data_IF_830162790146
#
_entry.id   IF_830162790146
#
_cell.length_a   1.000
_cell.length_b   1.000
_cell.length_c   1.000
_cell.angle_alpha   90.00
_cell.angle_beta   90.00
_cell.angle_gamma   90.00
#
_symmetry.space_group_name_H-M   'P 1'
#
loop_
_entity.id
_entity.type
_entity.pdbx_description
1 polymer ?
#
# COMPACT_ATOMS: atom_id res chain seq x y z
N UNK A 1 -1.96 4.04 20.67
CA UNK A 1 -0.93 2.79 20.80
C UNK A 1 0.12 4.00 19.17
N UNK A 2 1.30 3.86 19.68
CA UNK A 2 2.50 4.32 18.32
C UNK A 2 1.74 4.08 16.73
N UNK A 3 1.99 4.86 16.28
CA UNK A 3 1.62 4.71 14.59
C UNK A 3 2.36 3.74 14.22
N UNK A 4 3.93 3.58 14.56
CA UNK A 4 4.97 2.93 13.77
C UNK A 4 4.43 1.74 14.53
N UNK A 5 4.29 1.61 15.47
CA UNK A 5 3.95 0.46 16.33
C UNK A 5 2.97 -0.61 15.41
N UNK A 6 1.62 0.60 15.50
CA UNK A 6 0.17 -0.39 14.54
C UNK A 6 1.06 -0.45 13.40
N UNK A 7 1.66 0.03 12.48
CA UNK A 7 2.02 -0.52 11.24
C UNK A 7 2.92 -1.73 10.94
N UNK A 8 3.47 -2.04 12.16
CA UNK A 8 4.66 -2.93 12.23
C UNK A 8 3.68 -4.23 12.21
N UNK A 9 3.02 -3.90 12.72
CA UNK A 9 1.67 -5.31 12.89
C UNK A 9 0.73 -5.54 12.20
N UNK A 10 0.36 -4.31 11.66
CA UNK A 10 -1.00 -3.93 10.64
C UNK A 10 -0.29 -3.70 9.28
N UNK A 11 1.00 -3.45 8.91
CA UNK A 11 0.66 -2.68 7.31
C UNK A 11 0.60 -4.46 6.49
N UNK A 12 1.49 -4.96 6.46
CA UNK A 12 0.55 -6.03 5.67
C UNK A 12 -0.71 -7.37 5.84
N UNK A 13 -0.95 -7.52 7.27
CA UNK A 13 -2.38 -7.88 7.39
C UNK A 13 -3.80 -7.39 7.57
N UNK A 14 -3.58 -6.21 7.48
CA UNK A 14 -4.58 -5.39 7.41
C UNK A 14 -4.23 -4.52 6.36
N UNK A 15 -3.31 -3.73 6.21
CA UNK A 15 -3.22 -2.36 5.15
C UNK A 15 -3.27 -3.70 3.29
N UNK A 16 -2.29 -4.43 3.04
CA UNK A 16 -1.78 -5.09 1.87
C UNK A 16 -3.00 -5.90 1.85
N UNK A 17 -2.66 -7.16 2.84
CA UNK A 17 -4.17 -8.39 2.29
C UNK A 17 -5.38 -7.73 2.16
N UNK A 18 -6.37 -6.73 2.79
CA UNK A 18 -7.63 -6.60 2.40
C UNK A 18 -7.91 -5.55 1.51
N UNK A 19 -6.51 -4.63 1.37
CA UNK A 19 -6.92 -4.04 -0.23
C UNK A 19 -6.78 -5.26 -1.33
N UNK A 20 -5.44 -5.90 -1.48
CA UNK A 20 -5.44 -7.48 -2.24
C UNK A 20 -6.59 -8.07 -2.76
N UNK A 21 -7.34 -8.83 -1.31
CA UNK A 21 -8.29 -9.41 -1.76
C UNK A 21 -9.30 -8.57 -2.39
N UNK A 22 -9.70 -7.36 -1.89
CA UNK A 22 -10.50 -6.75 -2.69
C UNK A 22 -10.66 -6.44 -4.03
N UNK A 23 -9.56 -6.95 -5.05
CA UNK A 23 -9.07 -6.55 -6.40
C UNK A 23 -10.42 -6.97 -6.87
N UNK A 24 -10.98 -6.97 -8.28
CA UNK A 24 -11.63 -7.34 -9.33
C UNK A 24 -10.23 -8.05 -10.59
N UNK A 25 -10.26 -9.50 -10.33
CA UNK A 25 -9.24 -9.52 -11.55
C UNK A 25 -9.84 -10.32 -12.66
N UNK A 26 -11.42 -10.86 -11.88
CA UNK A 26 -11.78 -12.04 -12.79
C UNK A 26 -12.43 -11.88 -14.43
N UNK A 27 -11.56 -10.71 -14.85
CA UNK A 27 -11.28 -10.18 -16.87
C UNK A 27 -9.99 -10.31 -16.95
N UNK A 28 -9.53 -10.49 -16.25
CA UNK A 28 -7.49 -9.86 -16.41
C UNK A 28 -6.96 -11.04 -16.73
N UNK A 29 -6.05 -11.32 -17.85
CA UNK A 29 -5.15 -12.12 -18.31
C UNK A 29 -3.76 -12.80 -17.08
N UNK A 30 -3.85 -14.31 -17.31
CA UNK A 30 -2.83 -14.69 -16.29
C UNK A 30 -1.51 -13.98 -15.72
N UNK A 31 -0.74 -13.07 -16.95
CA UNK A 31 0.31 -12.72 -17.13
C UNK A 31 0.14 -11.35 -16.04
N UNK A 32 -0.94 -10.57 -16.27
CA UNK A 32 -1.29 -9.87 -15.12
C UNK A 32 -1.38 -10.22 -14.17
N UNK A 33 -2.13 -11.45 -13.68
CA UNK A 33 -2.38 -11.70 -12.80
C UNK A 33 -1.15 -11.98 -11.65
N UNK A 34 -0.40 -12.81 -12.39
CA UNK A 34 1.08 -13.28 -12.01
C UNK A 34 1.92 -11.91 -11.72
N UNK A 35 1.19 -11.23 -12.55
CA UNK A 35 2.83 -9.51 -12.24
C UNK A 35 1.99 -9.31 -10.81
N UNK A 36 0.54 -9.20 -10.97
CA UNK A 36 -0.08 -8.73 -9.13
C UNK A 36 0.45 -9.29 -8.40
N UNK A 37 0.33 -10.65 -8.23
CA UNK A 37 0.73 -11.17 -7.52
C UNK A 37 2.05 -11.17 -6.79
N UNK A 38 3.47 -11.09 -7.54
CA UNK A 38 4.95 -10.66 -7.44
C UNK A 38 4.86 -9.11 -6.62
N UNK A 39 4.06 -8.22 -7.08
CA UNK A 39 3.86 -6.94 -6.49
C UNK A 39 3.33 -6.82 -5.69
N UNK A 40 2.59 -7.63 -5.27
CA UNK A 40 1.75 -8.00 -3.89
C UNK A 40 2.72 -8.48 -2.85
N UNK A 41 3.65 -9.24 -3.35
CA UNK A 41 4.55 -10.14 -2.63
C UNK A 41 5.82 -9.11 -1.99
N UNK A 42 6.40 -8.59 -3.48
CA UNK A 42 7.11 -7.49 -3.14
C UNK A 42 7.23 -6.20 -2.17
N UNK A 43 5.98 -5.88 -1.83
CA UNK A 43 5.07 -4.55 -1.01
C UNK A 43 4.97 -5.80 0.22
N UNK A 44 4.38 -7.12 0.16
CA UNK A 44 4.38 -7.69 1.72
C UNK A 44 5.91 -7.78 2.39
N UNK A 45 6.70 -7.72 1.46
CA UNK A 45 8.29 -7.42 2.16
C UNK A 45 8.70 -6.27 2.81
N UNK A 46 8.48 -5.34 2.22
CA UNK A 46 7.98 -4.12 3.07
C UNK A 46 8.40 -4.63 4.39
N UNK A 47 7.35 -5.18 5.01
CA UNK A 47 6.89 -5.26 6.41
C UNK A 47 8.22 -5.28 7.61
N UNK A 48 9.36 -6.23 6.59
CA UNK A 48 10.64 -6.77 7.31
C UNK A 48 11.37 -5.00 7.55
N UNK A 49 10.99 -4.05 6.78
CA UNK A 49 11.73 -2.91 6.15
C UNK A 49 11.64 -2.05 7.72
N UNK A 50 9.62 -1.76 7.55
CA UNK A 50 9.00 -1.39 8.80
C UNK A 50 9.72 -2.29 10.10
N UNK A 51 9.88 -2.96 10.44
CA UNK A 51 10.30 -3.94 11.88
C UNK A 51 11.34 -4.00 12.15
N UNK A 52 12.18 -3.93 10.99
CA UNK A 52 13.65 -3.95 11.37
C UNK A 52 14.05 -1.83 12.04
N UNK A 53 13.63 -1.26 11.21
CA UNK A 53 13.87 0.53 11.05
C UNK A 53 12.04 0.87 11.18
N UNK A 54 11.64 1.14 12.46
CA UNK A 54 10.48 2.04 12.03
C UNK A 54 10.37 3.63 11.65
N UNK A 55 11.83 3.96 11.86
CA UNK A 55 11.85 5.47 11.13
C UNK A 55 11.64 5.54 9.72
N UNK A 56 11.80 3.98 9.04
CA UNK A 56 11.82 4.47 7.44
C UNK A 56 10.69 4.45 6.68
N UNK A 57 9.17 3.79 7.59
CA UNK A 57 8.16 4.12 7.36
C UNK A 57 7.90 5.28 6.11
N UNK A 58 8.38 5.92 6.22
CA UNK A 58 8.09 7.22 5.36
C UNK A 58 8.24 7.27 4.02
N UNK A 59 9.54 6.66 4.11
CA UNK A 59 10.42 6.27 3.09
C UNK A 59 9.83 4.97 2.25
N UNK A 60 9.27 4.33 2.98
CA UNK A 60 8.97 3.11 2.34
C UNK A 60 7.18 3.45 1.33
N UNK A 61 6.52 3.97 2.40
CA UNK A 61 5.59 4.81 1.36
C UNK A 61 5.57 5.62 0.30
N UNK A 62 6.16 6.94 0.36
CA UNK A 62 6.46 7.95 -0.78
C UNK A 62 7.28 7.17 -1.65
N UNK A 63 8.43 6.41 -1.11
CA UNK A 63 9.48 5.78 -2.37
C UNK A 63 8.80 4.32 -2.92
N UNK A 64 9.04 3.25 -1.62
CA UNK A 64 8.84 1.88 -2.60
C UNK A 64 7.54 1.67 -3.00
N UNK A 65 6.62 1.85 -2.04
CA UNK A 65 5.18 1.17 -2.55
C UNK A 65 4.71 2.53 -3.46
N UNK A 66 5.22 3.86 -3.56
CA UNK A 66 4.66 4.64 -5.22
C UNK A 66 5.63 4.29 -6.12
N UNK A 67 6.76 3.69 -5.98
CA UNK A 67 7.28 2.87 -7.24
C UNK A 67 6.36 1.60 -7.78
N UNK A 68 6.04 0.83 -6.72
CA UNK A 68 5.36 -0.45 -7.28
C UNK A 68 4.00 0.16 -7.64
N UNK A 69 3.24 1.15 -7.26
CA UNK A 69 2.55 2.13 -8.02
C UNK A 69 2.30 2.28 -9.61
N UNK A 70 3.47 2.84 -9.67
CA UNK A 70 4.08 3.67 -11.13
C UNK A 70 4.04 2.08 -12.00
N UNK A 71 4.63 1.43 -11.61
CA UNK A 71 4.87 -0.21 -12.49
C UNK A 71 3.40 -0.30 -12.59
N UNK A 72 2.66 -0.84 -12.33
CA UNK A 72 1.14 -1.63 -11.82
C UNK A 72 0.20 -1.06 -12.80
N UNK A 73 0.81 1.11 -12.27
CA UNK A 73 -0.19 1.75 -13.04
C UNK A 73 0.06 2.17 -15.05
N UNK A 74 1.35 1.58 -14.97
CA UNK A 74 1.63 1.26 -16.35
C UNK A 74 1.05 0.06 -17.37
N UNK A 75 0.71 -0.51 -16.63
CA UNK A 75 0.26 -1.79 -16.99
C UNK A 75 -1.56 -1.87 -16.67
N UNK A 76 -1.94 -1.57 -15.80
CA UNK A 76 -3.41 -1.38 -15.20
C UNK A 76 -3.64 -0.29 -14.27
N UNK A 77 -4.11 0.76 -14.99
CA UNK A 77 -4.76 1.94 -14.32
C UNK A 77 -5.70 1.94 -12.78
N UNK A 78 -6.42 1.04 -13.50
CA UNK A 78 -7.41 1.44 -13.13
C UNK A 78 -7.64 -0.04 -11.24
N UNK A 79 -6.90 -0.85 -11.63
CA UNK A 79 -6.40 -2.20 -10.49
C UNK A 79 -5.53 -1.24 -9.82
N UNK A 80 -4.49 -0.65 -10.52
CA UNK A 80 -3.34 0.00 -9.58
C UNK A 80 -4.09 0.69 -9.05
N UNK A 81 -4.78 1.81 -9.28
CA UNK A 81 -5.62 3.07 -8.51
C UNK A 81 -6.30 2.17 -7.26
N UNK A 82 -6.99 0.83 -7.71
CA UNK A 82 -7.61 0.39 -6.93
C UNK A 82 -7.08 -0.26 -5.26
N UNK A 83 -5.70 -1.05 -5.85
CA UNK A 83 -4.82 -1.50 -4.72
C UNK A 83 -4.31 -0.54 -3.62
N UNK A 84 -3.50 0.83 -4.55
CA UNK A 84 -2.59 1.19 -3.94
C UNK A 84 -3.69 2.37 -2.92
N UNK A 85 -4.96 2.52 -3.70
CA UNK A 85 -5.79 3.39 -2.55
C UNK A 85 -6.16 2.58 -1.56
N UNK A 86 -6.72 1.83 -2.32
CA UNK A 86 -6.98 0.60 -0.62
C UNK A 86 -6.08 0.55 0.28
N UNK A 87 -4.58 0.11 -0.01
CA UNK A 87 -3.94 0.17 1.00
C UNK A 87 -4.01 1.84 1.89
N UNK A 88 -3.97 2.73 1.48
CA UNK A 88 -3.76 3.92 1.82
C UNK A 88 -4.74 3.81 2.95
N UNK A 89 -6.11 3.98 2.31
CA UNK A 89 -7.31 3.64 3.15
C UNK A 89 -7.07 3.04 4.32
N UNK A 90 -7.32 1.49 3.93
CA UNK A 90 -6.72 0.97 5.12
C UNK A 90 -5.55 1.12 6.27
N UNK A 91 -4.80 1.53 5.36
CA UNK A 91 -3.53 2.61 7.01
C UNK A 91 -3.97 3.31 7.57
N UNK A 92 -5.24 4.65 6.48
CA UNK A 92 -5.97 5.44 7.88
C UNK A 92 -7.24 4.94 8.47
N UNK A 93 -7.44 3.70 8.49
CA UNK A 93 -8.79 3.60 9.47
C UNK A 93 -8.25 2.73 10.81
N UNK A 94 -6.49 3.10 10.77
CA UNK A 94 -5.79 3.02 11.96
C UNK A 94 -5.96 3.78 12.84
N UNK A 95 -6.71 4.37 13.43
CA UNK A 95 -6.40 5.61 14.57
C UNK A 95 -5.29 6.30 14.99
N UNK A 96 -4.30 4.86 15.15
CA UNK A 96 -2.96 5.38 15.76
C UNK A 96 -2.29 6.51 14.48
N UNK A 97 -2.78 6.18 12.91
CA UNK A 97 -1.92 6.45 11.63
C UNK A 97 -3.12 7.92 11.80
N UNK A 98 -4.25 8.05 11.61
CA UNK A 98 -4.92 9.03 10.63
C UNK A 98 -5.26 10.58 12.03
N UNK A 99 -4.77 10.28 13.06
CA UNK A 99 -3.83 11.67 13.70
C UNK A 99 -2.71 11.76 13.91
N UNK A 100 -2.31 10.90 13.07
CA UNK A 100 -0.33 11.02 12.98
C UNK A 100 0.05 12.38 11.95
N UNK A 101 1.06 12.34 12.09
CA UNK A 101 1.88 13.10 10.78
C UNK A 101 2.21 12.00 9.85
N UNK A 102 2.35 10.86 9.88
CA UNK A 102 1.94 9.87 8.92
C UNK A 102 0.73 9.89 8.25
N UNK A 103 -0.61 10.08 8.96
CA UNK A 103 -1.82 10.42 8.43
C UNK A 103 -1.73 11.21 7.36
N UNK A 104 -1.07 12.75 7.54
CA UNK A 104 -0.90 13.88 6.84
C UNK A 104 -0.43 13.43 5.67
N UNK A 105 1.09 12.49 5.35
CA UNK A 105 1.69 12.26 4.60
C UNK A 105 0.48 10.91 3.67
N UNK A 106 0.24 9.86 4.07
CA UNK A 106 -0.77 9.01 3.65
C UNK A 106 -1.72 9.91 2.89
N UNK A 107 -2.36 10.48 3.48
CA UNK A 107 -3.61 11.81 2.56
C UNK A 107 -3.49 12.22 1.73
N UNK A 108 -1.60 12.56 1.67
CA UNK A 108 -1.30 13.45 0.22
C UNK A 108 -1.04 12.16 -0.87
N UNK A 109 -0.59 11.06 -0.21
CA UNK A 109 -0.07 10.12 -1.44
C UNK A 109 -2.07 9.02 -2.17
N UNK A 110 -2.71 9.19 -1.20
CA UNK A 110 -3.86 8.97 -1.66
C UNK A 110 -4.55 10.06 -2.51
N UNK A 111 -4.27 11.43 -2.39
CA UNK A 111 -4.90 12.30 -2.84
C UNK A 111 -3.85 12.43 -4.48
N UNK A 112 -2.67 11.77 -4.27
CA UNK A 112 -2.39 11.84 -6.03
C UNK A 112 -2.45 10.53 -6.79
N UNK A 113 -2.81 9.51 -6.18
CA UNK A 113 -3.42 8.31 -6.52
C UNK A 113 -4.96 8.27 -7.37
N UNK A 114 -5.64 8.85 -6.62
CA UNK A 114 -7.00 9.62 -6.96
C UNK A 114 -7.11 10.24 -7.77
N UNK A 115 -5.91 11.29 -8.48
CA UNK A 115 -6.03 12.53 -9.29
C UNK A 115 -5.24 11.25 -10.30
N UNK A 116 -4.49 10.86 -10.47
CA UNK A 116 -3.55 10.23 -11.34
C UNK A 116 -4.25 9.40 -12.50
#
# INVERSE_FOLDING_TARGET
MDPLKALRYRFVRYCINRAYVNIDISNKPAEFVNLLDDVVDELRDLEHVISEDPGKVEQVLTGDLMDKYRVLRERDREVARALFAGILRNCLDLEEISESKLGETIRRLLAEIERS
#
